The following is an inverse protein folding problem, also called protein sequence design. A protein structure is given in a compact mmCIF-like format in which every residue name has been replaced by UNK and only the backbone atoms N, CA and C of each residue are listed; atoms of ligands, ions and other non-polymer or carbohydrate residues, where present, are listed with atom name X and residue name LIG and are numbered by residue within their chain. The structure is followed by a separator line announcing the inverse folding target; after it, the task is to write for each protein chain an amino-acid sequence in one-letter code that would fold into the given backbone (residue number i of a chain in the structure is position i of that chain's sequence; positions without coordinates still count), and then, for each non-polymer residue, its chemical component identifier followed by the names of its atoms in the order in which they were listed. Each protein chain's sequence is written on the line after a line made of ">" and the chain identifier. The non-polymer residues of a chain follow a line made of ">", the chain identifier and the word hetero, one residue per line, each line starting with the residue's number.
data_IF_492688469657
#
_entry.id   IF_492688469657
#
_cell.length_a   1.000
_cell.length_b   1.000
_cell.length_c   1.000
_cell.angle_alpha   90.00
_cell.angle_beta   90.00
_cell.angle_gamma   90.00
#
_symmetry.space_group_name_H-M   'P 1'
#
loop_
_entity.id
_entity.type
_entity.pdbx_description
1 polymer ?
#
# COMPACT_ATOMS: atom_id res chain seq x y z
N UNK A 1 26.71 70.24 -26.38
CA UNK A 1 26.63 69.73 -25.23
C UNK A 1 26.01 68.13 -25.60
N UNK A 2 26.56 67.40 -25.64
CA UNK A 2 26.03 66.25 -25.18
C UNK A 2 26.53 65.73 -24.04
N UNK A 3 25.24 65.30 -23.18
CA UNK A 3 25.23 64.15 -22.04
C UNK A 3 24.34 62.82 -22.22
N UNK A 4 25.34 61.70 -22.91
CA UNK A 4 25.07 60.77 -23.17
C UNK A 4 24.75 59.69 -21.53
N UNK A 5 23.55 59.23 -21.39
CA UNK A 5 23.12 58.73 -20.20
C UNK A 5 23.51 56.86 -20.36
N UNK A 6 24.19 56.33 -19.60
CA UNK A 6 24.47 55.19 -20.25
C UNK A 6 23.78 54.32 -18.94
N UNK A 7 22.39 53.84 -19.49
CA UNK A 7 21.44 53.30 -18.45
C UNK A 7 22.04 51.84 -19.20
N UNK A 8 22.99 51.10 -18.08
CA UNK A 8 23.26 49.84 -17.52
C UNK A 8 22.33 48.93 -17.35
N UNK A 9 21.26 48.28 -18.00
CA UNK A 9 20.64 47.03 -17.37
C UNK A 9 21.00 46.26 -16.15
N UNK A 10 20.95 46.17 -15.30
CA UNK A 10 21.08 45.52 -14.38
C UNK A 10 19.45 43.86 -14.51
N UNK A 11 20.14 43.24 -15.14
CA UNK A 11 19.70 41.61 -15.10
C UNK A 11 19.99 40.84 -14.08
N UNK A 12 18.58 41.17 -13.42
CA UNK A 12 18.70 40.24 -11.59
C UNK A 12 17.87 39.03 -12.09
N UNK A 13 19.04 38.16 -12.32
CA UNK A 13 18.65 36.75 -12.66
C UNK A 13 18.53 36.18 -11.09
N UNK A 14 16.72 35.63 -10.83
CA UNK A 14 16.15 35.16 -10.09
C UNK A 14 16.39 34.26 -10.09
N UNK A 15 17.06 33.01 -9.46
CA UNK A 15 17.13 31.88 -9.16
C UNK A 15 15.38 31.42 -8.18
N UNK A 16 14.63 31.35 -8.72
CA UNK A 16 13.99 30.57 -8.45
C UNK A 16 14.01 29.11 -7.55
N UNK A 17 14.62 29.64 -6.26
CA UNK A 17 14.49 28.16 -5.46
C UNK A 17 13.30 27.97 -5.15
N UNK A 18 13.11 26.77 -5.53
CA UNK A 18 12.24 25.57 -5.49
C UNK A 18 12.13 24.77 -4.13
N UNK A 19 11.65 25.02 -3.41
CA UNK A 19 12.07 24.68 -2.35
C UNK A 19 11.37 23.20 -2.66
N UNK A 20 12.68 21.83 -2.66
CA UNK A 20 12.61 20.35 -2.81
C UNK A 20 11.88 20.24 -0.97
N UNK A 21 10.35 20.05 -1.37
CA UNK A 21 9.75 19.41 0.19
C UNK A 21 10.63 18.17 -0.02
N UNK A 22 11.55 18.02 1.24
CA UNK A 22 12.10 16.98 1.74
C UNK A 22 11.01 16.01 2.33
N UNK A 23 10.41 15.12 1.39
CA UNK A 23 9.91 13.90 2.09
C UNK A 23 10.50 13.69 2.49
N UNK A 24 9.80 13.65 4.46
CA UNK A 24 10.67 12.72 5.34
C UNK A 24 10.06 11.26 4.75
N UNK A 25 11.35 10.62 3.99
CA UNK A 25 11.47 9.04 4.08
C UNK A 25 11.22 8.53 4.92
N UNK A 26 9.61 7.97 4.91
CA UNK A 26 9.23 6.91 5.41
C UNK A 26 10.30 5.93 4.99
N UNK A 27 10.44 4.38 6.06
CA UNK A 27 11.40 3.75 5.57
C UNK A 27 10.57 2.95 4.07
N UNK A 28 12.05 2.84 3.42
CA UNK A 28 11.31 2.47 2.19
C UNK A 28 10.20 1.00 2.14
N UNK A 29 9.35 0.89 1.30
CA UNK A 29 8.26 0.23 1.33
C UNK A 29 8.80 -1.44 1.55
N UNK A 30 10.01 -2.05 0.99
CA UNK A 30 10.55 -3.09 1.74
C UNK A 30 11.30 -3.13 2.67
N UNK A 31 11.60 -1.98 3.30
CA UNK A 31 12.29 -2.11 4.73
C UNK A 31 11.28 -2.24 5.64
N UNK A 32 9.67 -1.30 5.35
CA UNK A 32 8.66 -1.61 6.58
C UNK A 32 8.36 -3.05 6.57
N UNK A 33 8.07 -3.88 5.11
CA UNK A 33 7.50 -4.99 4.75
C UNK A 33 8.43 -6.46 5.88
N UNK A 34 9.60 -6.31 5.47
CA UNK A 34 10.86 -6.85 5.90
C UNK A 34 10.42 -6.96 7.79
N UNK A 35 9.75 -5.04 8.46
CA UNK A 35 10.22 -5.19 9.85
C UNK A 35 8.63 -5.27 10.04
N UNK A 36 7.71 -5.36 9.74
CA UNK A 36 6.65 -5.43 10.06
C UNK A 36 5.75 -6.41 9.61
N UNK A 37 5.78 -7.11 8.56
CA UNK A 37 5.13 -8.33 7.67
C UNK A 37 5.99 -9.66 7.46
N UNK A 38 7.18 -9.81 7.70
CA UNK A 38 7.62 -10.68 7.24
C UNK A 38 8.02 -11.82 8.23
N UNK A 39 7.82 -11.44 9.91
CA UNK A 39 7.67 -11.74 10.84
C UNK A 39 6.33 -12.91 10.71
N UNK A 40 5.67 -12.91 9.72
CA UNK A 40 4.31 -13.51 9.75
C UNK A 40 4.35 -14.15 8.83
N UNK A 41 4.17 -13.34 7.47
CA UNK A 41 4.78 -13.81 6.10
C UNK A 41 5.82 -14.17 5.22
N UNK A 42 6.75 -14.12 6.26
CA UNK A 42 7.95 -15.12 5.62
C UNK A 42 8.73 -13.59 4.65
N UNK A 43 9.88 -13.18 4.72
CA UNK A 43 10.66 -12.75 3.34
C UNK A 43 10.62 -13.07 2.26
N UNK A 44 9.71 -14.51 1.79
CA UNK A 44 9.10 -14.73 0.52
C UNK A 44 7.91 -14.89 0.37
N UNK A 45 6.90 -14.28 1.51
CA UNK A 45 5.84 -14.00 1.26
C UNK A 45 4.66 -15.43 1.36
N UNK A 46 5.91 -17.07 1.83
CA UNK A 46 5.16 -18.00 1.80
C UNK A 46 4.33 -17.93 3.40
N UNK A 47 4.07 -16.91 4.29
CA UNK A 47 3.46 -17.41 5.22
C UNK A 47 3.54 -18.28 6.17
N UNK A 48 2.50 -18.51 7.04
CA UNK A 48 2.29 -19.79 8.06
C UNK A 48 0.82 -20.50 7.72
N UNK A 49 0.14 -20.78 6.46
CA UNK A 49 -1.28 -21.33 6.32
C UNK A 49 -1.93 -21.66 7.34
N UNK A 50 -1.58 -22.74 8.08
CA UNK A 50 -1.63 -23.43 8.97
C UNK A 50 -2.20 -22.70 10.24
N UNK A 51 -1.41 -21.57 10.75
CA UNK A 51 -1.64 -20.66 11.81
C UNK A 51 -2.92 -19.31 11.35
N UNK A 52 -3.29 -19.86 9.84
CA UNK A 52 -4.48 -18.49 9.30
C UNK A 52 -3.48 -17.16 9.05
N UNK A 53 -2.20 -17.48 8.45
CA UNK A 53 -1.22 -16.64 7.64
C UNK A 53 -1.29 -17.15 6.53
N UNK A 54 -2.02 -16.18 5.60
CA UNK A 54 -2.06 -16.89 3.76
C UNK A 54 -0.96 -16.51 3.57
N UNK A 55 -0.23 -17.44 2.37
CA UNK A 55 0.47 -17.13 1.41
C UNK A 55 -0.07 -15.98 0.75
N UNK A 56 1.10 -15.16 0.29
CA UNK A 56 0.89 -13.92 -0.90
C UNK A 56 1.26 -14.60 -2.13
N UNK A 57 1.95 -14.93 -2.59
CA UNK A 57 2.54 -15.39 -4.00
C UNK A 57 0.96 -16.43 -4.60
N UNK A 58 0.58 -15.91 -5.30
CA UNK A 58 -0.37 -16.06 -6.38
C UNK A 58 -1.95 -16.36 -5.71
N UNK A 59 -1.92 -15.44 -4.52
CA UNK A 59 -3.40 -15.08 -3.79
C UNK A 59 -3.97 -13.74 -3.71
N UNK A 60 -2.73 -13.24 -3.47
CA UNK A 60 -2.78 -11.38 -3.13
C UNK A 60 -3.75 -10.78 -4.08
N UNK A 61 -3.18 -11.12 -5.31
CA UNK A 61 -4.60 -10.49 -6.51
C UNK A 61 -5.80 -10.89 -6.07
N UNK A 62 -6.24 -12.02 -5.64
CA UNK A 62 -7.64 -12.31 -5.44
C UNK A 62 -8.35 -11.14 -4.47
N UNK A 63 -7.63 -10.87 -3.47
CA UNK A 63 -8.03 -9.74 -2.53
C UNK A 63 -7.65 -8.20 -2.58
N UNK A 64 -6.22 -8.08 -3.36
CA UNK A 64 -6.02 -6.85 -3.94
C UNK A 64 -6.53 -6.13 -5.12
N UNK A 65 -7.00 -6.50 -5.71
CA UNK A 65 -8.51 -6.86 -7.51
C UNK A 65 -9.57 -6.40 -6.80
N UNK A 66 -10.28 -6.96 -5.68
CA UNK A 66 -11.85 -6.72 -5.09
C UNK A 66 -11.75 -5.69 -3.95
N UNK A 67 -12.76 -4.82 -4.35
CA UNK A 67 -13.18 -4.04 -3.60
C UNK A 67 -13.39 -4.03 -2.31
N UNK A 68 -13.89 -5.17 -1.71
CA UNK A 68 -14.22 -5.81 -0.11
C UNK A 68 -12.95 -6.54 0.10
N UNK A 69 -12.25 -7.66 -0.96
CA UNK A 69 -10.75 -7.73 -0.69
C UNK A 69 -9.65 -6.49 0.23
N UNK A 70 -9.85 -5.48 -0.77
CA UNK A 70 -8.85 -4.32 -0.24
C UNK A 70 -9.74 -3.38 1.03
N UNK A 71 -10.68 -3.45 1.31
CA UNK A 71 -11.20 -3.04 2.71
C UNK A 71 -10.64 -3.90 3.49
N UNK A 72 -10.71 -5.20 3.38
CA UNK A 72 -10.32 -6.10 4.45
C UNK A 72 -9.26 -6.26 4.70
N UNK A 73 -7.85 -6.18 3.46
CA UNK A 73 -6.78 -6.05 3.41
C UNK A 73 -6.19 -4.49 4.93
N UNK A 74 -6.85 -3.90 4.80
CA UNK A 74 -6.31 -2.95 5.30
C UNK A 74 -7.12 -2.68 7.04
N UNK A 75 -7.74 -3.58 6.98
CA UNK A 75 -8.41 -3.56 8.95
C UNK A 75 -7.66 -5.22 9.01
N UNK A 76 -7.19 -5.78 8.30
CA UNK A 76 -6.15 -7.12 9.18
C UNK A 76 -5.29 -6.60 10.43
N UNK A 77 -5.24 -7.45 11.61
CA UNK A 77 -4.73 -6.71 12.87
C UNK A 77 -3.05 -6.30 12.63
N UNK A 78 -2.98 -7.17 10.99
CA UNK A 78 -1.15 -7.37 10.87
C UNK A 78 -1.08 -6.01 10.04
N UNK A 79 -2.13 -5.10 9.87
CA UNK A 79 -2.04 -4.22 8.77
C UNK A 79 -2.00 -2.91 9.88
N UNK A 80 -3.49 -2.93 10.31
CA UNK A 80 -4.26 -1.77 11.14
C UNK A 80 -3.13 -1.70 12.07
N UNK A 81 -2.32 -3.02 13.13
CA UNK A 81 -1.52 -2.32 14.12
C UNK A 81 -0.64 -2.27 13.82
N UNK A 82 0.82 -1.88 13.19
CA UNK A 82 1.80 -1.55 12.41
C UNK A 82 2.06 -0.53 12.82
N UNK A 83 1.66 0.52 13.52
CA UNK A 83 2.21 1.86 13.27
C UNK A 83 2.29 2.51 12.74
N UNK A 84 1.88 2.09 11.12
CA UNK A 84 2.47 2.67 9.72
C UNK A 84 1.32 3.92 9.76
N UNK A 85 1.99 5.09 8.85
CA UNK A 85 0.61 5.90 8.71
C UNK A 85 -0.08 5.32 7.38
N UNK A 86 -1.09 6.26 6.79
CA UNK A 86 -1.82 5.74 5.24
C UNK A 86 -0.94 5.73 4.19
N UNK A 87 -0.13 6.71 4.26
CA UNK A 87 0.95 6.76 3.17
C UNK A 87 1.69 5.69 3.16
N UNK A 88 2.48 4.94 4.30
CA UNK A 88 3.17 3.85 4.44
C UNK A 88 2.73 2.38 4.11
N UNK A 89 1.39 2.52 4.49
CA UNK A 89 0.36 1.28 4.61
C UNK A 89 0.03 1.21 2.83
N UNK A 90 0.00 2.06 2.01
CA UNK A 90 -0.16 2.31 0.58
C UNK A 90 0.76 1.56 0.21
N UNK A 91 2.41 2.11 0.42
CA UNK A 91 3.67 2.09 -0.26
C UNK A 91 4.16 0.29 0.11
N UNK A 92 3.92 -0.29 1.17
CA UNK A 92 4.01 -1.44 1.72
C UNK A 92 2.90 -2.40 1.05
N UNK A 93 1.87 -2.35 0.77
CA UNK A 93 0.67 -2.53 -0.36
C UNK A 93 0.98 -2.89 -1.62
N UNK A 94 1.60 -1.66 -2.04
CA UNK A 94 2.03 -1.83 -3.36
C UNK A 94 3.31 -2.52 -3.50
N UNK A 95 4.19 -2.71 -2.77
CA UNK A 95 5.76 -3.48 -2.92
C UNK A 95 4.99 -4.67 -2.51
N UNK A 96 4.09 -5.02 -1.75
CA UNK A 96 3.46 -7.01 -1.90
C UNK A 96 3.02 -7.25 -3.20
N UNK A 97 2.01 -6.05 -4.03
CA UNK A 97 1.63 -6.51 -5.30
C UNK A 97 2.90 -6.78 -6.17
N UNK A 98 3.55 -5.88 -6.09
CA UNK A 98 5.05 -5.65 -7.10
C UNK A 98 5.66 -6.69 -6.78
N UNK A 99 6.12 -7.81 -5.72
CA UNK A 99 6.64 -8.91 -5.17
C UNK A 99 5.64 -10.23 -6.10
N UNK A 100 4.67 -10.23 -5.31
CA UNK A 100 3.96 -11.14 -5.74
C UNK A 100 2.82 -11.39 -6.51
N UNK A 101 1.89 -10.29 -6.85
CA UNK A 101 1.07 -10.08 -7.46
C UNK A 101 0.70 -9.60 -8.98
N UNK A 102 0.20 -9.22 -9.72
CA UNK A 102 0.39 -8.57 -10.64
C UNK A 102 -0.13 -7.23 -11.18
N UNK A 103 1.13 -6.55 -10.89
CA UNK A 103 1.40 -5.06 -11.04
C UNK A 103 -0.14 -4.21 -11.96
N UNK A 104 0.06 -4.80 -13.19
CA UNK A 104 -0.48 -4.66 -14.45
C UNK A 104 -2.05 -4.24 -14.14
N UNK A 105 -2.42 -5.26 -13.14
CA UNK A 105 -3.94 -5.68 -13.54
C UNK A 105 -4.84 -5.44 -11.99
N UNK A 106 -3.46 -4.96 -10.97
CA UNK A 106 -4.39 -4.71 -9.48
C UNK A 106 -3.78 -2.74 -9.94
N UNK A 107 -4.95 -1.94 -9.43
CA UNK A 107 -4.68 -0.90 -9.20
C UNK A 107 -4.13 -0.29 -7.78
N UNK A 108 -3.06 0.27 -7.98
CA UNK A 108 -2.31 0.91 -7.13
C UNK A 108 -2.93 1.15 -5.48
N UNK A 109 -2.78 1.19 -4.35
CA UNK A 109 -3.42 1.72 -3.18
C UNK A 109 -2.37 2.94 -2.82
N UNK A 110 -3.63 4.35 -2.91
CA UNK A 110 -3.46 5.12 -2.18
C UNK A 110 -3.68 5.68 -0.67
N UNK A 111 -2.45 7.12 -0.31
CA UNK A 111 -2.92 7.36 0.92
C UNK A 111 -4.40 7.47 1.17
N UNK A 112 -5.21 8.18 0.76
CA UNK A 112 -6.55 8.93 0.58
C UNK A 112 -7.06 7.41 0.67
N UNK A 113 -7.03 6.30 -0.65
CA UNK A 113 -7.97 5.06 -0.26
C UNK A 113 -7.95 4.64 1.14
N UNK A 114 -6.00 4.09 1.53
CA UNK A 114 -6.21 3.57 2.88
C UNK A 114 -6.72 4.28 3.86
N UNK A 115 -6.74 5.41 3.82
CA UNK A 115 -7.76 6.43 4.77
C UNK A 115 -9.30 6.29 5.03
N UNK A 116 -9.79 6.56 3.55
CA UNK A 116 -11.20 6.41 3.53
C UNK A 116 -11.14 4.70 4.01
N UNK A 117 -10.52 3.41 3.47
CA UNK A 117 -11.25 1.96 3.90
C UNK A 117 -10.86 2.21 5.50
N UNK A 118 -9.89 2.47 6.02
CA UNK A 118 -9.99 2.54 7.51
C UNK A 118 -10.58 3.05 8.23
N UNK A 119 -11.72 4.20 7.83
CA UNK A 119 -12.64 4.65 8.09
C UNK A 119 -13.85 4.26 8.11
N UNK A 120 -14.12 3.02 7.28
CA UNK A 120 -15.24 2.11 6.90
C UNK A 120 -15.34 1.21 8.24
N UNK A 121 -16.53 0.82 8.72
CA UNK A 121 -16.65 -0.07 9.70
C UNK A 121 -16.28 -1.35 9.90
N UNK A 122 -15.81 -2.54 10.17
CA UNK A 122 -15.65 -3.80 9.74
C UNK A 122 -15.47 -4.53 11.36
N UNK A 123 -16.33 -4.79 12.04
CA UNK A 123 -15.92 -5.31 13.56
C UNK A 123 -16.03 -6.22 13.61
N UNK A 124 -16.00 -7.49 12.55
CA UNK A 124 -15.17 -8.47 12.42
C UNK A 124 -14.98 -9.04 11.45
N UNK A 125 -13.38 -9.32 11.36
CA UNK A 125 -12.75 -8.86 10.23
C UNK A 125 -12.55 -10.89 9.86
N UNK A 126 -13.20 -11.96 10.48
CA UNK A 126 -13.05 -12.66 10.28
C UNK A 126 -14.16 -13.38 9.65
N UNK A 127 -15.40 -12.96 10.06
CA UNK A 127 -16.32 -13.07 8.91
C UNK A 127 -16.82 -12.30 7.81
N UNK A 128 -16.18 -11.17 7.89
CA UNK A 128 -15.54 -9.85 6.87
C UNK A 128 -15.02 -11.06 5.54
N UNK A 129 -14.18 -11.59 6.01
CA UNK A 129 -12.89 -12.45 4.75
C UNK A 129 -13.96 -13.62 4.17
N UNK A 130 -14.62 -13.85 5.07
CA UNK A 130 -15.46 -15.58 4.74
C UNK A 130 -16.65 -14.83 3.84
N UNK A 131 -17.16 -14.26 4.12
CA UNK A 131 -18.17 -13.68 2.64
C UNK A 131 -17.39 -13.06 1.52
N UNK A 132 -16.34 -12.42 1.49
CA UNK A 132 -15.49 -12.47 0.02
C UNK A 132 -14.86 -13.64 -0.08
N UNK A 133 -14.24 -14.75 0.95
CA UNK A 133 -14.29 -15.67 0.22
C UNK A 133 -15.44 -17.03 -0.99
N UNK A 134 -16.35 -16.87 -0.03
CA UNK A 134 -17.46 -17.68 -0.27
C UNK A 134 -17.66 -16.96 -1.65
N UNK A 135 -17.72 -15.73 -1.82
CA UNK A 135 -18.21 -15.05 -3.44
C UNK A 135 -16.96 -15.03 -4.24
N UNK A 136 -16.01 -14.55 -4.28
CA UNK A 136 -15.03 -15.05 -4.87
C UNK A 136 -14.36 -16.58 -5.22
N UNK A 137 -14.83 -17.62 -4.58
CA UNK A 137 -15.01 -19.35 -4.48
C UNK A 137 -16.21 -19.59 -6.05
N UNK A 138 -17.30 -18.77 -5.68
CA UNK A 138 -18.01 -18.72 -6.45
C UNK A 138 -17.80 -18.63 -7.60
N UNK A 139 -17.44 -17.37 -7.97
CA UNK A 139 -16.22 -16.49 -8.72
C UNK A 139 -15.31 -17.81 -9.38
N UNK A 140 -14.85 -18.48 -8.85
CA UNK A 140 -13.76 -19.28 -9.73
C UNK A 140 -12.56 -19.11 -9.39
N UNK A 141 -12.47 -18.25 -8.21
CA UNK A 141 -11.01 -17.06 -7.82
C UNK A 141 -10.22 -18.30 -7.15
N UNK A 142 -9.41 -18.55 -7.09
CA UNK A 142 -7.98 -19.14 -6.40
C UNK A 142 -8.07 -18.26 -4.85
N UNK A 143 -8.15 -18.85 -3.86
CA UNK A 143 -8.02 -18.64 -2.87
C UNK A 143 -6.82 -19.02 -2.06
N UNK A 144 -5.74 -18.35 -1.19
CA UNK A 144 -5.06 -19.62 -0.48
C UNK A 144 -5.57 -19.86 0.83
N UNK A 145 -5.34 -21.26 1.31
CA UNK A 145 -5.38 -21.94 1.93
C UNK A 145 -5.75 -20.95 3.53
N UNK A 146 -6.39 -21.56 4.28
CA UNK A 146 -7.05 -20.68 5.67
C UNK A 146 -7.77 -21.49 6.66
N UNK A 147 -7.46 -22.09 7.75
CA UNK A 147 -7.46 -23.14 8.61
C UNK A 147 -9.23 -23.08 9.61
N UNK A 148 -9.36 -21.54 9.44
CA UNK A 148 -10.80 -21.19 9.63
C UNK A 148 -11.65 -20.91 8.64
N UNK A 149 -12.81 -21.22 8.98
CA UNK A 149 -14.18 -21.35 8.16
C UNK A 149 -14.65 -19.55 7.86
#
# INVERSE_FOLDING_TARGET
>A
MQASSLWKGLVLCGLLLMPAAARADGHSARFNYLLRCSGCHDKDGSGLPKAGIPALPGYIDAFAGDEQGRTYIVHVPGVSSTGLNSAEIAAVLNYVIDQWGDPSRIKPFTEAEVERRKAQPVSDVVAYRRDIVARLKDEGVAIADYPWP
#
